data_IF_164445416419
#
_entry.id   IF_164445416419
#
_cell.length_a   1.000
_cell.length_b   1.000
_cell.length_c   1.000
_cell.angle_alpha   90.00
_cell.angle_beta   90.00
_cell.angle_gamma   90.00
#
_symmetry.space_group_name_H-M   'P 1'
#
loop_
_entity.id
_entity.type
_entity.pdbx_description
1 polymer ?
#
# COMPACT_ATOMS: atom_id res chain seq x y z
N UNK A 1 -24.62 -6.77 -95.04
CA UNK A 1 -23.43 -6.34 -95.87
C UNK A 1 -23.07 -5.50 -95.00
N UNK A 2 -21.80 -5.46 -94.44
CA UNK A 2 -20.94 -4.53 -93.98
C UNK A 2 -21.35 -3.59 -93.04
N UNK A 3 -21.01 -2.97 -92.09
CA UNK A 3 -19.77 -2.55 -91.41
C UNK A 3 -19.88 -2.26 -89.95
N UNK A 4 -18.69 -3.00 -89.60
CA UNK A 4 -18.13 -2.73 -87.87
C UNK A 4 -17.81 -0.99 -87.85
N UNK A 5 -18.00 -1.21 -86.38
CA UNK A 5 -17.58 0.12 -85.00
C UNK A 5 -19.36 0.26 -84.35
N UNK A 6 -19.27 -0.01 -83.00
CA UNK A 6 -18.08 0.60 -82.03
C UNK A 6 -18.21 0.10 -80.86
N UNK A 7 -16.86 -0.54 -81.14
CA UNK A 7 -16.63 -1.58 -79.18
C UNK A 7 -15.39 -0.44 -78.60
N UNK A 8 -16.24 1.14 -78.65
CA UNK A 8 -15.74 1.83 -77.45
C UNK A 8 -16.81 2.85 -76.82
N UNK A 9 -17.41 1.71 -75.88
CA UNK A 9 -17.90 2.51 -74.72
C UNK A 9 -18.84 1.67 -73.47
N UNK A 10 -18.70 0.33 -73.17
CA UNK A 10 -19.63 -0.61 -72.22
C UNK A 10 -18.39 -0.80 -71.15
N UNK A 11 -17.06 -0.88 -71.15
CA UNK A 11 -16.19 -0.75 -70.19
C UNK A 11 -15.82 -0.42 -69.20
N UNK A 12 -16.72 1.07 -68.99
CA UNK A 12 -15.92 2.34 -68.01
C UNK A 12 -17.01 2.47 -66.84
N UNK A 13 -18.26 1.83 -66.34
CA UNK A 13 -19.16 1.28 -65.20
C UNK A 13 -19.10 0.20 -64.63
N UNK A 14 -18.17 -0.77 -64.84
CA UNK A 14 -18.34 -1.77 -63.96
C UNK A 14 -17.13 -1.98 -62.88
N UNK A 15 -16.34 -1.41 -63.20
CA UNK A 15 -14.91 -1.53 -62.41
C UNK A 15 -14.47 -0.41 -61.54
N UNK A 16 -16.05 0.08 -60.64
CA UNK A 16 -15.83 1.51 -60.09
C UNK A 16 -17.16 1.22 -59.12
N UNK A 17 -17.01 -0.14 -58.58
CA UNK A 17 -17.62 -0.50 -57.10
C UNK A 17 -16.85 -1.78 -56.60
N UNK A 18 -15.69 -1.82 -56.19
CA UNK A 18 -15.02 -2.30 -55.20
C UNK A 18 -13.79 -1.96 -54.51
N UNK A 19 -13.79 -0.27 -54.51
CA UNK A 19 -12.50 0.32 -53.44
C UNK A 19 -13.48 1.31 -52.63
N UNK A 20 -14.56 1.12 -52.26
CA UNK A 20 -14.40 1.84 -50.98
C UNK A 20 -13.47 0.95 -50.13
N UNK A 21 -12.82 1.91 -50.06
CA UNK A 21 -11.29 1.70 -49.04
C UNK A 21 -12.23 2.23 -47.77
N UNK A 22 -12.91 0.60 -47.02
CA UNK A 22 -12.67 0.27 -45.86
C UNK A 22 -11.74 1.21 -44.67
N UNK A 23 -11.16 2.38 -45.00
CA UNK A 23 -10.52 3.23 -43.82
C UNK A 23 -11.03 2.87 -42.93
N UNK A 24 -11.51 1.75 -42.02
CA UNK A 24 -11.74 1.36 -40.93
C UNK A 24 -10.33 2.44 -40.03
N UNK A 25 -11.20 3.73 -40.08
CA UNK A 25 -10.32 4.48 -38.90
C UNK A 25 -9.84 3.69 -37.62
N UNK A 26 -9.02 2.54 -37.66
CA UNK A 26 -8.78 1.97 -36.33
C UNK A 26 -7.97 3.51 -35.43
N UNK A 27 -9.61 4.16 -34.82
CA UNK A 27 -8.94 4.88 -33.44
C UNK A 27 -8.75 3.87 -32.39
N UNK A 28 -7.33 4.12 -32.47
CA UNK A 28 -6.39 3.42 -31.42
C UNK A 28 -6.99 4.44 -30.38
N UNK A 29 -7.55 3.32 -29.81
CA UNK A 29 -7.55 3.68 -28.11
C UNK A 29 -6.60 3.71 -27.88
N UNK A 30 -5.83 4.70 -27.29
CA UNK A 30 -4.76 4.91 -26.31
C UNK A 30 -5.74 4.66 -25.40
N UNK A 31 -4.99 3.44 -24.76
CA UNK A 31 -5.55 3.33 -23.10
C UNK A 31 -4.96 4.50 -22.45
N UNK A 32 -6.12 4.99 -21.61
CA UNK A 32 -5.48 5.97 -21.07
C UNK A 32 -4.73 5.84 -19.99
N UNK A 33 -3.66 6.06 -19.97
CA UNK A 33 -2.55 5.57 -18.72
C UNK A 33 -3.05 6.19 -17.66
N UNK A 34 -3.53 5.04 -16.86
CA UNK A 34 -3.96 5.34 -15.36
C UNK A 34 -2.85 6.01 -14.80
N UNK A 35 -2.73 7.12 -14.67
CA UNK A 35 -1.95 7.87 -13.27
C UNK A 35 -2.06 7.32 -12.39
N UNK A 36 -1.60 6.66 -11.51
CA UNK A 36 -1.38 5.61 -10.29
C UNK A 36 -0.36 6.82 -9.34
N UNK A 37 -1.03 7.57 -8.57
CA UNK A 37 0.17 8.07 -7.52
C UNK A 37 0.51 7.58 -6.25
N UNK A 38 1.73 7.70 -5.88
CA UNK A 38 2.48 7.21 -4.89
C UNK A 38 1.73 8.57 -3.84
N UNK A 39 0.71 8.05 -2.80
CA UNK A 39 0.53 8.61 -1.91
C UNK A 39 0.26 7.76 -0.34
N UNK A 40 0.48 8.70 0.36
CA UNK A 40 0.33 8.38 2.06
C UNK A 40 -1.52 7.82 1.77
N UNK A 41 -1.80 6.74 2.58
CA UNK A 41 -2.90 6.75 2.99
C UNK A 41 -3.18 5.86 4.49
N UNK A 42 -3.47 5.90 5.30
CA UNK A 42 -4.04 5.96 6.77
C UNK A 42 -4.44 4.58 6.62
N UNK A 43 -3.97 3.46 7.60
CA UNK A 43 -4.52 2.19 7.60
C UNK A 43 -5.07 1.42 8.65
N UNK A 44 -4.77 2.41 10.24
CA UNK A 44 -5.09 1.85 11.38
C UNK A 44 -6.17 2.19 11.67
N UNK A 45 -7.48 2.20 11.12
CA UNK A 45 -8.36 2.69 10.95
C UNK A 45 -9.19 1.92 9.99
N UNK A 46 -10.71 1.64 10.96
CA UNK A 46 -11.36 0.63 9.68
C UNK A 46 -12.04 1.42 8.59
N UNK A 47 -11.77 1.15 7.12
CA UNK A 47 -12.40 1.96 5.99
C UNK A 47 -13.00 1.04 4.90
N UNK A 48 -13.76 1.45 4.33
CA UNK A 48 -14.50 0.60 3.20
C UNK A 48 -14.82 1.77 1.73
N UNK A 49 -13.59 1.36 1.27
CA UNK A 49 -14.02 2.27 -0.71
C UNK A 49 -14.01 1.24 -1.53
N UNK A 50 -14.79 1.62 -2.50
CA UNK A 50 -14.75 0.97 -4.24
C UNK A 50 -14.57 1.82 -5.19
N UNK A 51 -14.70 1.10 -6.18
CA UNK A 51 -14.37 2.43 -7.48
C UNK A 51 -15.84 3.04 -7.71
N UNK A 52 -15.72 4.26 -7.45
CA UNK A 52 -16.77 5.26 -7.68
C UNK A 52 -16.70 5.88 -8.47
N UNK A 53 -15.07 6.64 -9.17
CA UNK A 53 -14.96 7.46 -10.22
C UNK A 53 -15.94 7.34 -11.59
N UNK A 54 -16.31 8.10 -11.52
CA UNK A 54 -17.10 8.44 -13.21
C UNK A 54 -18.53 7.90 -12.81
N UNK A 55 -19.11 7.47 -11.47
CA UNK A 55 -20.37 7.18 -11.67
C UNK A 55 -21.32 8.41 -11.62
N UNK A 56 -22.69 8.04 -12.36
CA UNK A 56 -23.74 9.15 -12.34
C UNK A 56 -24.11 9.30 -11.16
N UNK A 57 -24.01 10.52 -10.62
CA UNK A 57 -24.32 11.25 -9.63
C UNK A 57 -25.14 12.27 -9.79
N UNK A 58 -26.67 12.23 -9.70
CA UNK A 58 -28.01 12.99 -10.19
C UNK A 58 -27.43 14.41 -10.92
N UNK A 59 -27.14 14.60 -12.30
CA UNK A 59 -26.65 16.03 -12.92
C UNK A 59 -24.67 16.13 -13.36
N UNK A 60 -24.09 15.50 -12.75
CA UNK A 60 -22.91 15.12 -12.91
C UNK A 60 -22.25 13.92 -12.82
N UNK A 61 -20.52 13.84 -13.05
CA UNK A 61 -20.05 12.20 -12.73
C UNK A 61 -19.25 12.27 -11.55
N UNK A 62 -19.05 11.38 -10.77
CA UNK A 62 -18.20 11.59 -9.46
C UNK A 62 -16.94 11.47 -9.89
N UNK A 63 -16.22 12.72 -9.41
CA UNK A 63 -14.63 13.33 -9.67
C UNK A 63 -13.92 12.14 -8.89
N UNK A 64 -14.01 11.28 -7.85
CA UNK A 64 -13.21 11.70 -6.56
C UNK A 64 -13.43 9.43 -6.61
N UNK A 65 -13.28 9.04 -5.18
CA UNK A 65 -13.69 8.04 -4.42
C UNK A 65 -13.94 8.52 -3.20
N UNK A 66 -14.70 7.56 -3.15
CA UNK A 66 -15.24 7.95 -1.79
C UNK A 66 -14.79 6.66 -0.62
N UNK A 67 -14.55 7.50 0.29
CA UNK A 67 -13.51 6.35 1.77
C UNK A 67 -15.01 6.48 2.71
N UNK A 68 -15.34 5.56 3.11
CA UNK A 68 -16.46 5.39 4.08
C UNK A 68 -15.98 4.98 5.42
N UNK A 69 -16.24 5.69 6.24
CA UNK A 69 -15.30 5.61 8.19
C UNK A 69 -15.99 5.69 9.11
N UNK A 70 -15.08 6.04 10.10
CA UNK A 70 -15.76 6.70 11.32
C UNK A 70 -16.01 7.93 11.59
N UNK A 71 -16.92 8.78 12.16
CA UNK A 71 -16.97 10.11 12.69
C UNK A 71 -15.45 10.39 12.99
N UNK A 72 -15.05 11.35 12.85
CA UNK A 72 -14.41 12.19 13.79
C UNK A 72 -12.22 11.22 13.28
N UNK A 73 -12.43 10.03 12.31
CA UNK A 73 -11.38 9.37 11.77
C UNK A 73 -10.41 10.29 11.49
N UNK A 74 -9.17 10.44 11.27
CA UNK A 74 -8.19 10.92 11.96
C UNK A 74 -8.08 11.33 10.01
N UNK A 75 -7.93 12.73 9.11
CA UNK A 75 -7.33 13.12 7.67
C UNK A 75 -6.12 13.20 7.92
N UNK A 76 -4.85 12.56 6.73
CA UNK A 76 -3.90 12.63 6.85
C UNK A 76 -3.11 13.67 5.16
N UNK A 77 -2.34 14.19 4.88
CA UNK A 77 -1.65 14.74 3.66
C UNK A 77 -1.29 13.56 3.15
N UNK A 78 -1.50 12.92 1.50
CA UNK A 78 -1.56 12.14 1.07
C UNK A 78 -0.10 12.69 0.39
N UNK A 79 0.35 13.73 0.10
CA UNK A 79 1.99 14.15 -0.35
C UNK A 79 2.25 15.26 0.42
N UNK A 80 3.58 15.51 0.15
CA UNK A 80 4.28 16.78 0.79
C UNK A 80 3.62 17.60 -0.46
N UNK A 81 3.27 19.29 0.18
CA UNK A 81 2.78 19.96 -0.58
C UNK A 81 1.98 21.76 0.32
N UNK A 82 1.66 21.91 -0.28
CA UNK A 82 0.80 23.21 0.50
C UNK A 82 -0.84 23.59 0.37
N UNK A 83 -1.24 23.81 1.48
CA UNK A 83 -2.68 23.72 1.38
C UNK A 83 -2.97 24.50 0.50
N UNK A 84 -3.39 24.61 -0.53
CA UNK A 84 -3.62 25.48 -1.65
C UNK A 84 -5.19 26.26 -1.39
N UNK A 85 -6.29 25.46 -0.83
CA UNK A 85 -7.46 25.72 -0.33
C UNK A 85 -7.89 25.61 0.88
N UNK A 86 -8.78 26.00 1.67
CA UNK A 86 -9.51 25.44 2.96
C UNK A 86 -10.84 26.43 2.73
N UNK A 87 -12.15 25.40 2.86
CA UNK A 87 -13.20 26.48 3.26
C UNK A 87 -14.04 26.40 4.67
N UNK A 88 -14.47 28.01 4.80
CA UNK A 88 -15.71 27.32 5.90
C UNK A 88 -16.95 27.17 4.91
N UNK A 89 -18.16 26.32 5.49
CA UNK A 89 -18.78 25.30 4.90
C UNK A 89 -19.89 25.71 4.03
N UNK A 90 -19.74 25.16 2.82
CA UNK A 90 -20.40 25.08 1.37
C UNK A 90 -21.22 24.44 1.34
N UNK A 91 -22.70 24.45 0.90
CA UNK A 91 -23.80 23.67 1.00
C UNK A 91 -23.71 22.43 0.06
N UNK A 92 -22.33 22.33 -0.60
CA UNK A 92 -22.10 20.98 -1.52
C UNK A 92 -21.40 20.11 -0.96
N UNK A 93 -20.01 20.84 -1.01
CA UNK A 93 -18.49 19.85 -0.70
C UNK A 93 -18.31 20.34 1.00
N UNK A 94 -19.20 20.80 1.88
CA UNK A 94 -18.98 21.02 3.38
C UNK A 94 -17.93 22.04 3.45
N UNK A 95 -16.56 21.37 4.31
CA UNK A 95 -15.65 21.82 5.07
C UNK A 95 -15.07 20.54 4.01
N UNK A 96 -13.94 21.99 3.67
CA UNK A 96 -12.67 21.05 2.85
C UNK A 96 -11.38 21.45 2.58
N UNK A 97 -10.17 20.73 2.19
CA UNK A 97 -9.11 21.06 1.92
C UNK A 97 -8.16 20.81 0.63
N UNK A 98 -7.73 21.36 0.30
CA UNK A 98 -7.30 21.13 -1.30
C UNK A 98 -5.53 20.85 -0.84
N UNK A 99 -5.10 20.35 -1.14
CA UNK A 99 -3.40 19.70 -0.83
C UNK A 99 -2.84 20.40 -2.52
N UNK A 100 -1.82 21.15 -2.92
CA UNK A 100 -1.03 21.64 -4.08
C UNK A 100 -0.38 20.58 -3.76
N UNK A 101 0.19 19.53 -4.12
CA UNK A 101 1.25 18.79 -4.09
C UNK A 101 2.58 19.18 -4.63
N UNK A 102 3.97 18.57 -4.00
CA UNK A 102 5.25 19.21 -4.81
C UNK A 102 5.40 18.21 -6.37
N UNK A 103 4.04 17.57 -6.47
CA UNK A 103 4.32 16.74 -8.01
C UNK A 103 3.69 17.63 -8.72
N UNK A 104 2.94 18.76 -8.95
CA UNK A 104 2.05 19.59 -9.20
C UNK A 104 0.71 19.29 -9.22
N UNK A 105 0.30 18.11 -8.49
CA UNK A 105 -1.61 17.40 -8.63
C UNK A 105 -1.95 18.14 -7.37
N UNK A 106 -3.09 18.59 -7.27
CA UNK A 106 -4.00 18.87 -6.40
C UNK A 106 -4.81 17.60 -5.88
N UNK A 107 -4.99 17.41 -4.64
CA UNK A 107 -5.32 16.44 -3.62
C UNK A 107 -6.18 16.88 -3.11
N UNK A 108 -7.96 16.93 -2.51
CA UNK A 108 -9.16 17.65 -2.57
C UNK A 108 -9.30 16.69 -1.72
N UNK A 109 -10.06 16.66 -0.30
CA UNK A 109 -10.41 16.21 0.46
C UNK A 109 -11.78 16.75 0.96
N UNK A 110 -12.93 16.54 0.72
CA UNK A 110 -14.18 16.92 0.74
C UNK A 110 -15.16 16.27 2.24
N UNK A 111 -16.23 17.00 2.52
CA UNK A 111 -17.25 16.51 3.83
C UNK A 111 -16.07 16.05 5.11
N UNK A 112 -15.40 17.06 5.32
CA UNK A 112 -15.06 17.45 6.23
C UNK A 112 -15.72 17.03 7.38
N UNK A 113 -15.23 17.37 9.01
CA UNK A 113 -16.25 16.72 10.21
C UNK A 113 -17.04 18.33 10.23
N UNK A 114 -18.43 18.45 10.25
CA UNK A 114 -18.45 19.86 10.95
C UNK A 114 -19.17 19.94 12.31
N UNK A 115 -19.46 18.10 12.92
CA UNK A 115 -19.83 18.31 13.97
C UNK A 115 -18.99 18.40 15.51
N UNK A 116 -20.32 18.48 16.45
CA UNK A 116 -19.36 18.09 17.48
C UNK A 116 -19.27 16.51 17.72
N UNK A 117 -17.62 16.13 18.60
CA UNK A 117 -17.82 14.84 18.46
C UNK A 117 -18.57 14.22 19.03
N UNK A 118 -19.07 13.22 18.80
CA UNK A 118 -20.20 12.02 18.93
C UNK A 118 -21.84 12.54 18.57
N UNK A 119 -21.84 13.58 17.98
CA UNK A 119 -22.99 14.27 17.44
C UNK A 119 -23.08 14.24 16.44
N UNK A 120 -24.82 14.71 15.14
CA UNK A 120 -24.62 14.82 14.66
C UNK A 120 -25.40 15.87 13.94
N UNK A 121 -24.66 17.62 14.58
CA UNK A 121 -25.58 18.57 14.59
C UNK A 121 -24.89 19.79 13.58
N UNK A 122 -23.80 19.59 13.12
CA UNK A 122 -23.24 20.05 11.89
C UNK A 122 -23.16 21.90 12.58
N UNK A 123 -22.54 21.59 13.80
CA UNK A 123 -22.19 23.31 14.94
C UNK A 123 -21.06 22.65 15.31
N UNK A 124 -19.64 21.83 15.03
CA UNK A 124 -18.73 21.62 15.70
C UNK A 124 -17.63 23.05 15.10
N UNK A 125 -17.79 23.49 14.13
CA UNK A 125 -17.21 24.63 13.31
C UNK A 125 -15.59 23.55 13.44
N UNK A 126 -15.32 24.76 12.25
CA UNK A 126 -13.54 24.57 11.99
C UNK A 126 -12.48 24.12 13.14
N UNK A 127 -12.69 24.41 14.31
CA UNK A 127 -12.16 23.36 15.09
C UNK A 127 -12.14 22.16 15.61
N UNK A 128 -13.42 21.54 15.02
CA UNK A 128 -13.17 19.93 15.25
C UNK A 128 -13.14 19.60 13.62
N UNK A 129 -13.14 20.95 12.67
CA UNK A 129 -12.80 19.85 11.44
C UNK A 129 -11.50 20.04 10.71
N UNK A 130 -10.63 20.95 11.61
CA UNK A 130 -9.12 20.66 11.09
C UNK A 130 -8.63 20.60 12.05
N UNK A 131 -7.34 20.10 11.69
CA UNK A 131 -5.97 19.85 12.54
C UNK A 131 -5.85 20.94 13.32
N UNK A 132 -4.98 21.73 14.72
CA UNK A 132 -3.70 22.57 15.13
C UNK A 132 -2.98 23.27 13.91
N UNK A 133 -2.79 24.13 13.58
CA UNK A 133 -2.33 24.54 13.01
C UNK A 133 -2.36 24.87 11.27
N UNK A 134 -3.33 24.37 10.86
CA UNK A 134 -3.81 23.62 9.19
C UNK A 134 -4.50 24.63 8.93
N UNK A 135 -3.92 25.99 8.24
CA UNK A 135 -4.68 26.84 7.26
C UNK A 135 -4.20 27.23 6.40
N UNK A 136 -4.47 27.77 5.08
CA UNK A 136 -4.25 28.08 3.69
C UNK A 136 -2.85 28.60 4.18
N UNK A 137 -1.74 28.14 2.93
CA UNK A 137 -0.40 28.46 2.98
C UNK A 137 0.25 27.51 3.32
N UNK A 138 0.29 27.07 4.83
CA UNK A 138 1.04 26.20 5.39
C UNK A 138 1.49 24.71 4.78
N UNK A 139 2.71 24.77 5.05
CA UNK A 139 3.17 23.90 4.20
C UNK A 139 3.20 22.51 4.83
N UNK A 140 2.55 21.55 4.51
CA UNK A 140 2.47 19.98 4.93
C UNK A 140 3.31 18.87 4.59
N UNK A 141 3.58 17.87 5.66
CA UNK A 141 3.94 16.89 4.86
C UNK A 141 3.25 15.32 4.70
N UNK A 142 3.89 14.72 3.85
CA UNK A 142 2.99 13.33 3.65
C UNK A 142 2.86 12.92 5.21
N UNK A 143 2.05 12.10 5.27
CA UNK A 143 1.39 11.53 6.56
C UNK A 143 1.24 12.79 7.54
N UNK A 144 0.96 14.07 7.48
CA UNK A 144 0.76 14.90 8.26
C UNK A 144 -0.67 14.78 8.63
N UNK A 145 -1.39 14.73 9.86
CA UNK A 145 -2.70 15.04 9.87
C UNK A 145 -3.05 16.26 9.69
N UNK A 146 -4.07 16.76 8.96
CA UNK A 146 -4.61 18.01 8.53
C UNK A 146 -6.33 18.03 8.78
N UNK A 147 -7.07 16.95 9.05
CA UNK A 147 -8.34 16.99 9.99
C UNK A 147 -8.56 15.97 9.89
N UNK A 148 -10.37 15.96 10.26
CA UNK A 148 -10.64 14.75 10.69
C UNK A 148 -11.93 14.02 9.83
N UNK A 149 -12.68 13.14 9.49
CA UNK A 149 -13.61 12.67 8.83
C UNK A 149 -14.96 13.23 9.67
N UNK A 150 -16.01 13.42 8.61
CA UNK A 150 -17.01 13.67 8.68
C UNK A 150 -18.37 13.69 8.08
N UNK A 151 -19.38 14.12 7.87
CA UNK A 151 -20.14 14.30 6.30
C UNK A 151 -20.96 15.35 6.12
N UNK A 152 -20.10 16.47 6.35
CA UNK A 152 -20.57 18.27 6.28
C UNK A 152 -20.52 18.29 5.06
N UNK A 153 -21.74 19.22 4.37
CA UNK A 153 -22.22 19.84 3.30
C UNK A 153 -23.60 19.08 2.68
N UNK A 154 -23.31 18.55 1.43
CA UNK A 154 -24.65 17.21 0.48
C UNK A 154 -24.15 16.25 1.43
N UNK A 155 -23.48 15.74 1.81
CA UNK A 155 -23.39 14.17 2.77
C UNK A 155 -23.81 13.88 4.14
N UNK A 156 -24.58 14.65 4.62
CA UNK A 156 -25.44 15.11 5.81
C UNK A 156 -26.43 13.67 6.00
N UNK A 157 -26.95 12.92 5.06
CA UNK A 157 -27.87 12.00 5.15
C UNK A 157 -27.05 10.91 4.48
N UNK A 158 -25.53 10.58 3.83
CA UNK A 158 -25.09 9.78 3.34
C UNK A 158 -24.53 8.75 4.38
N UNK A 159 -23.98 9.23 5.17
CA UNK A 159 -23.00 8.78 6.10
C UNK A 159 -21.66 9.23 6.23
N UNK A 160 -20.94 9.42 7.31
CA UNK A 160 -19.39 9.74 7.49
C UNK A 160 -18.76 8.91 6.17
N UNK A 161 -17.95 9.84 5.55
CA UNK A 161 -17.17 9.42 4.41
C UNK A 161 -15.99 10.66 4.22
N UNK A 162 -15.05 10.30 3.69
CA UNK A 162 -13.94 11.19 2.69
C UNK A 162 -14.06 11.50 1.54
N UNK A 163 -14.98 12.35 0.85
CA UNK A 163 -14.63 12.43 -0.56
C UNK A 163 -12.90 12.82 -1.22
N UNK A 164 -12.14 11.70 -1.43
CA UNK A 164 -11.45 12.05 -2.17
C UNK A 164 -10.88 12.43 -4.13
N UNK A 165 -10.32 13.26 -4.06
CA UNK A 165 -9.88 13.61 -5.63
C UNK A 165 -8.65 13.46 -5.62
N UNK A 166 -7.98 13.25 -7.32
CA UNK A 166 -6.84 13.62 -7.48
C UNK A 166 -6.56 14.42 -8.56
N UNK A 167 -6.73 15.57 -9.24
CA UNK A 167 -6.01 16.16 -10.18
C UNK A 167 -4.63 16.50 -10.60
N UNK A 168 -5.25 16.81 -12.22
CA UNK A 168 -3.67 17.06 -12.92
C UNK A 168 -3.34 18.59 -12.79
N UNK A 169 -2.22 18.94 -13.30
CA UNK A 169 -2.16 20.32 -13.30
C UNK A 169 -3.08 21.86 -13.78
N UNK A 170 -4.07 20.56 -15.41
CA UNK A 170 -4.99 21.32 -15.64
C UNK A 170 -6.27 21.23 -14.76
N UNK A 171 -6.77 20.85 -13.93
CA UNK A 171 -7.50 20.43 -13.11
C UNK A 171 -8.63 19.29 -13.79
N UNK A 172 -7.99 18.55 -14.45
CA UNK A 172 -8.89 17.50 -14.96
C UNK A 172 -8.36 16.07 -13.90
N UNK A 173 -10.24 15.70 -13.36
CA UNK A 173 -9.41 14.37 -12.33
C UNK A 173 -9.17 13.04 -12.58
N UNK A 174 -8.24 12.35 -11.62
CA UNK A 174 -7.94 11.35 -12.46
C UNK A 174 -8.77 10.23 -11.01
N UNK A 175 -9.27 9.36 -11.88
CA UNK A 175 -9.41 8.13 -11.03
C UNK A 175 -8.45 7.71 -9.47
N UNK A 176 -9.28 7.81 -8.58
CA UNK A 176 -7.76 7.72 -7.10
C UNK A 176 -7.74 6.32 -6.67
N UNK A 177 -9.01 5.71 -6.96
CA UNK A 177 -9.15 4.39 -6.19
C UNK A 177 -7.76 3.10 -6.75
N UNK A 178 -6.65 3.31 -8.06
CA UNK A 178 -5.74 2.51 -8.10
C UNK A 178 -4.97 3.11 -7.19
N UNK A 179 -4.95 4.37 -6.51
CA UNK A 179 -3.74 5.16 -5.78
C UNK A 179 -3.48 4.79 -4.70
N UNK A 180 -5.11 4.34 -4.17
CA UNK A 180 -5.42 4.37 -2.58
C UNK A 180 -5.25 2.82 -2.64
N UNK A 181 -5.92 1.73 -3.97
CA UNK A 181 -5.30 0.58 -2.86
C UNK A 181 -3.65 0.57 -3.69
N UNK A 182 -2.68 1.26 -4.33
CA UNK A 182 -1.46 1.49 -4.30
C UNK A 182 -1.00 1.52 -3.11
N UNK A 183 -1.75 2.50 -2.32
CA UNK A 183 -1.50 2.89 -0.76
C UNK A 183 -1.87 2.08 0.02
N UNK A 184 -2.80 0.78 -0.19
CA UNK A 184 -2.44 0.41 0.97
C UNK A 184 -1.61 -0.88 0.86
N UNK A 185 -1.37 -0.90 -0.91
CA UNK A 185 -0.10 -2.31 -0.62
C UNK A 185 0.94 -1.50 -0.49
N UNK A 186 1.47 -0.02 -0.38
CA UNK A 186 2.45 0.22 -0.67
C UNK A 186 3.00 1.13 0.55
N UNK A 187 3.14 0.15 1.83
CA UNK A 187 4.10 0.80 2.88
C UNK A 187 5.38 0.66 2.52
N UNK A 188 5.46 2.55 2.70
CA UNK A 188 6.43 2.98 2.61
C UNK A 188 7.53 2.19 3.97
N UNK A 189 8.48 1.54 3.56
CA UNK A 189 9.12 0.58 4.32
C UNK A 189 10.04 1.40 5.19
N UNK A 190 9.28 0.87 5.94
CA UNK A 190 10.55 1.76 7.45
C UNK A 190 10.72 0.96 8.57
N UNK A 191 12.71 0.45 8.56
CA UNK A 191 12.65 -0.79 9.77
C UNK A 191 12.84 -0.87 10.69
N UNK A 192 12.20 0.10 11.41
CA UNK A 192 11.94 0.51 12.45
C UNK A 192 10.79 0.02 12.95
N UNK A 193 9.79 0.56 11.91
CA UNK A 193 7.98 -0.01 11.94
C UNK A 193 8.38 -1.73 12.12
N UNK A 194 9.30 -1.93 10.90
CA UNK A 194 8.84 -3.69 10.78
C UNK A 194 9.71 -4.53 11.94
N UNK A 195 10.31 -3.67 12.37
CA UNK A 195 10.95 -4.82 13.70
C UNK A 195 10.06 -4.56 14.77
N UNK A 196 9.18 -3.64 15.03
CA UNK A 196 8.39 -3.26 16.05
C UNK A 196 7.05 -3.97 15.86
N UNK A 197 6.56 -4.03 14.89
CA UNK A 197 5.53 -4.53 14.61
C UNK A 197 5.95 -6.31 14.38
N UNK A 198 6.97 -6.61 14.27
CA UNK A 198 7.65 -8.17 14.37
C UNK A 198 8.37 -7.73 16.19
N UNK A 199 7.80 -8.28 17.20
CA UNK A 199 8.61 -7.88 18.37
C UNK A 199 8.80 -9.56 18.41
N UNK A 200 7.99 -10.57 18.56
CA UNK A 200 7.93 -12.01 18.23
C UNK A 200 8.03 -12.60 17.10
N UNK A 201 8.58 -14.04 17.28
CA UNK A 201 7.91 -14.77 16.09
C UNK A 201 6.84 -14.66 15.91
N UNK A 202 6.22 -15.22 16.83
CA UNK A 202 4.71 -15.08 17.10
C UNK A 202 3.74 -13.94 16.08
N UNK A 203 4.55 -12.62 16.48
CA UNK A 203 3.78 -11.55 15.74
C UNK A 203 4.13 -11.70 14.45
N UNK A 204 5.23 -12.05 14.07
CA UNK A 204 5.89 -12.06 12.68
C UNK A 204 5.12 -12.87 11.45
N UNK A 205 4.43 -13.44 12.44
CA UNK A 205 4.55 -15.14 11.87
C UNK A 205 2.19 -15.45 11.54
N UNK A 206 1.90 -14.43 12.31
CA UNK A 206 0.40 -14.27 12.80
C UNK A 206 0.39 -15.52 13.62
N UNK A 207 1.28 -16.00 14.45
CA UNK A 207 0.50 -17.56 15.33
C UNK A 207 0.15 -16.88 16.10
N UNK A 208 -1.18 -17.77 16.08
CA UNK A 208 -2.59 -17.43 16.82
C UNK A 208 -2.60 -18.38 18.28
N UNK A 209 -2.56 -18.32 19.52
CA UNK A 209 -2.41 -19.38 20.29
C UNK A 209 -3.70 -20.27 20.39
N UNK A 210 -2.71 -21.81 20.62
CA UNK A 210 -3.52 -22.77 20.93
C UNK A 210 -4.15 -23.11 22.08
N UNK A 211 -5.38 -23.72 22.50
CA UNK A 211 -5.54 -24.10 23.86
C UNK A 211 -5.00 -24.90 24.50
N UNK A 212 -4.22 -25.89 23.73
CA UNK A 212 -3.12 -26.58 24.47
C UNK A 212 -1.74 -26.30 24.24
N UNK A 213 -0.80 -26.23 25.53
CA UNK A 213 0.21 -25.98 25.19
C UNK A 213 1.21 -27.34 25.40
N UNK A 214 2.07 -27.42 24.75
CA UNK A 214 3.35 -28.51 24.66
C UNK A 214 4.92 -28.11 24.54
N UNK A 215 5.29 -26.37 24.69
CA UNK A 215 5.75 -25.85 24.95
C UNK A 215 5.52 -24.36 25.45
N UNK A 216 6.07 -24.07 26.42
CA UNK A 216 6.21 -22.56 26.28
C UNK A 216 6.12 -21.80 25.70
N UNK A 217 5.32 -20.92 25.02
CA UNK A 217 5.51 -19.89 23.81
C UNK A 217 6.45 -18.86 24.03
N UNK A 218 7.37 -18.35 23.06
CA UNK A 218 8.19 -17.34 23.25
C UNK A 218 9.56 -17.77 23.65
N UNK A 219 9.96 -19.22 24.03
CA UNK A 219 10.86 -19.51 24.43
C UNK A 219 11.72 -20.35 23.10
N UNK A 220 12.96 -20.59 23.66
CA UNK A 220 13.83 -20.98 22.71
C UNK A 220 14.83 -22.14 23.12
N UNK A 221 14.00 -23.69 22.49
CA UNK A 221 14.58 -25.00 22.52
C UNK A 221 15.56 -25.70 21.94
N UNK A 222 16.27 -26.74 22.44
CA UNK A 222 17.34 -27.23 21.09
C UNK A 222 17.29 -28.60 22.37
N UNK A 223 17.75 -29.99 21.48
CA UNK A 223 18.48 -30.63 22.24
C UNK A 223 19.83 -30.96 22.53
N UNK A 224 20.21 -31.50 23.49
CA UNK A 224 21.10 -31.65 23.71
C UNK A 224 22.71 -31.70 22.74
N UNK A 225 22.72 -33.17 22.23
CA UNK A 225 23.46 -33.91 20.86
C UNK A 225 23.26 -33.03 19.74
N UNK A 226 22.47 -31.82 19.64
CA UNK A 226 22.18 -31.40 17.91
C UNK A 226 22.50 -30.08 18.41
N UNK A 227 22.83 -29.13 17.34
CA UNK A 227 22.93 -28.04 17.42
C UNK A 227 22.00 -27.07 17.09
N UNK A 228 20.65 -27.65 16.66
CA UNK A 228 19.41 -27.13 15.66
C UNK A 228 18.88 -26.35 16.97
N UNK A 229 18.21 -24.76 16.87
CA UNK A 229 17.79 -24.21 18.19
C UNK A 229 16.47 -24.50 17.33
N UNK A 230 14.84 -24.15 18.06
CA UNK A 230 14.00 -24.30 17.30
C UNK A 230 13.41 -22.84 18.62
N UNK A 231 12.24 -22.50 18.33
CA UNK A 231 11.27 -20.90 19.06
C UNK A 231 9.98 -21.95 19.07
N UNK A 232 9.11 -21.92 20.57
CA UNK A 232 7.91 -22.30 20.75
C UNK A 232 6.57 -21.07 20.12
N UNK A 233 6.14 -21.58 19.72
CA UNK A 233 4.80 -20.82 18.64
C UNK A 233 3.95 -20.83 19.55
N UNK A 234 3.30 -19.71 19.86
CA UNK A 234 2.34 -19.89 20.69
C UNK A 234 0.79 -21.14 20.21
N UNK A 235 0.91 -21.57 19.13
CA UNK A 235 0.38 -22.37 17.97
C UNK A 235 0.68 -24.30 19.29
N UNK A 236 1.89 -24.30 20.15
CA UNK A 236 2.38 -25.26 20.16
C UNK A 236 3.55 -25.96 19.15
N UNK A 237 3.46 -25.18 17.97
CA UNK A 237 4.30 -25.73 17.66
C UNK A 237 5.95 -24.97 17.54
N UNK A 238 6.74 -26.14 17.15
CA UNK A 238 8.68 -25.37 17.27
C UNK A 238 8.74 -25.05 15.78
N UNK A 239 9.58 -24.21 15.57
CA UNK A 239 9.72 -23.02 14.23
C UNK A 239 11.44 -23.05 14.15
N UNK A 240 11.85 -23.23 12.98
CA UNK A 240 13.35 -23.77 13.25
C UNK A 240 14.11 -22.64 12.43
N UNK A 241 15.31 -22.33 13.88
CA UNK A 241 16.39 -21.56 12.88
C UNK A 241 16.97 -22.15 11.55
N UNK A 242 17.46 -21.75 10.55
CA UNK A 242 17.74 -22.52 9.75
C UNK A 242 19.00 -22.41 9.39
N UNK A 243 19.75 -21.44 10.14
CA UNK A 243 20.59 -20.60 10.66
C UNK A 243 21.52 -20.02 11.14
N UNK A 244 22.88 -19.42 12.08
CA UNK A 244 23.02 -18.27 13.28
C UNK A 244 22.70 -17.11 12.42
N UNK A 245 22.45 -16.72 11.28
CA UNK A 245 22.47 -15.32 10.95
C UNK A 245 21.12 -14.66 11.20
N UNK A 246 20.00 -16.07 11.01
CA UNK A 246 18.45 -15.78 11.38
C UNK A 246 18.43 -15.69 12.50
N UNK A 247 19.25 -16.69 13.76
CA UNK A 247 18.91 -16.59 14.86
C UNK A 247 19.49 -15.77 15.23
N UNK A 248 20.49 -14.91 14.99
CA UNK A 248 20.94 -13.44 15.51
C UNK A 248 20.65 -12.13 15.13
N UNK A 249 19.31 -12.38 13.94
CA UNK A 249 18.73 -11.31 13.83
C UNK A 249 17.68 -11.31 14.50
N UNK A 250 17.52 -12.44 15.65
CA UNK A 250 16.58 -11.86 16.41
C UNK A 250 16.51 -12.14 17.78
N UNK A 251 17.66 -12.58 18.16
CA UNK A 251 18.43 -12.97 19.33
C UNK A 251 19.57 -12.45 19.74
N UNK A 252 20.03 -11.71 20.58
CA UNK A 252 21.23 -11.40 21.08
C UNK A 252 22.60 -12.60 21.05
N UNK A 253 22.37 -13.70 21.79
CA UNK A 253 23.21 -15.00 22.04
C UNK A 253 21.86 -16.12 21.96
N UNK A 254 22.81 -17.67 23.09
CA UNK A 254 22.45 -18.61 23.05
C UNK A 254 21.45 -18.66 24.44
N UNK A 255 22.11 -18.11 25.21
CA UNK A 255 21.62 -18.02 26.95
C UNK A 255 19.96 -18.37 27.14
N UNK A 256 18.94 -18.34 26.53
CA UNK A 256 17.71 -18.55 27.15
C UNK A 256 17.71 -19.83 26.13
N UNK A 257 18.24 -20.62 25.62
CA UNK A 257 17.90 -21.98 25.11
C UNK A 257 17.85 -22.77 26.08
N UNK A 258 16.70 -23.15 26.24
CA UNK A 258 16.19 -24.59 26.99
C UNK A 258 16.62 -25.70 26.22
N UNK A 259 16.86 -26.87 27.34
CA UNK A 259 17.26 -27.88 26.53
C UNK A 259 16.70 -28.70 26.81
N UNK A 260 16.30 -29.88 25.84
CA UNK A 260 14.59 -30.99 26.04
C UNK A 260 15.18 -32.07 25.37
N UNK A 261 14.15 -33.26 26.64
CA UNK A 261 14.74 -34.96 25.78
C UNK A 261 14.10 -34.40 24.74
N UNK A 262 14.08 -36.01 24.17
CA UNK A 262 13.52 -36.67 22.84
C UNK A 262 12.45 -37.05 22.68
N UNK A 263 11.57 -37.60 24.19
CA UNK A 263 10.43 -37.86 24.05
C UNK A 263 9.25 -35.98 24.17
N UNK A 264 9.77 -35.03 24.96
CA UNK A 264 9.52 -33.67 25.16
C UNK A 264 9.50 -33.47 23.54
N UNK A 265 10.78 -33.22 22.97
CA UNK A 265 10.80 -32.78 21.37
C UNK A 265 9.79 -33.98 20.71
N UNK A 266 9.63 -34.97 20.44
CA UNK A 266 8.75 -35.47 19.57
C UNK A 266 7.41 -35.59 19.77
N UNK A 267 6.95 -34.70 20.98
CA UNK A 267 5.50 -34.46 21.18
C UNK A 267 5.38 -33.14 20.63
N UNK A 268 6.00 -32.22 20.15
CA UNK A 268 6.06 -30.55 19.67
C UNK A 268 6.29 -30.73 18.22
N UNK A 269 5.27 -30.39 16.92
CA UNK A 269 4.59 -30.91 15.98
C UNK A 269 5.69 -29.52 15.40
N UNK A 270 6.48 -29.82 14.34
CA UNK A 270 6.77 -28.97 13.36
C UNK A 270 6.06 -27.48 12.79
N UNK A 271 6.51 -26.49 12.57
CA UNK A 271 5.46 -25.34 12.20
C UNK A 271 6.28 -24.64 11.04
N UNK A 272 7.37 -24.82 10.60
CA UNK A 272 7.98 -24.62 9.65
C UNK A 272 9.35 -23.50 10.05
N UNK A 273 10.29 -22.80 8.80
CA UNK A 273 11.33 -22.45 9.20
C UNK A 273 11.33 -20.40 9.62
N UNK A 274 11.66 -20.34 10.77
CA UNK A 274 12.03 -18.88 10.84
C UNK A 274 12.56 -18.26 9.80
N UNK A 275 12.58 -16.86 9.89
CA UNK A 275 13.25 -16.03 8.81
C UNK A 275 13.45 -15.13 9.19
N UNK A 276 14.37 -14.01 8.57
CA UNK A 276 14.95 -12.76 9.35
C UNK A 276 14.32 -11.93 9.77
N UNK A 277 14.71 -11.49 11.33
CA UNK A 277 14.09 -10.66 11.39
C UNK A 277 13.57 -9.47 10.69
N UNK A 278 12.19 -9.45 10.36
CA UNK A 278 12.09 -7.60 9.65
C UNK A 278 12.70 -6.37 9.97
N UNK A 279 13.25 -5.51 9.38
CA UNK A 279 14.01 -4.48 9.78
C UNK A 279 15.36 -4.40 10.61
N UNK A 280 15.73 -5.51 10.72
CA UNK A 280 16.98 -6.14 11.43
C UNK A 280 18.77 -5.94 10.25
N UNK A 281 17.85 -6.52 9.54
CA UNK A 281 18.97 -6.77 7.80
C UNK A 281 18.09 -6.42 6.85
N UNK A 282 19.02 -6.55 5.58
CA UNK A 282 19.12 -6.72 3.99
C UNK A 282 19.33 -8.25 3.93
N UNK A 283 18.43 -8.88 2.71
CA UNK A 283 19.57 -9.61 2.35
C UNK A 283 19.51 -9.81 0.78
N UNK A 284 20.74 -10.68 0.58
CA UNK A 284 20.66 -10.45 -1.27
C UNK A 284 20.76 -12.53 -1.48
N UNK A 285 20.43 -12.99 -2.66
CA UNK A 285 20.58 -14.34 -3.20
C UNK A 285 22.20 -14.19 -3.16
N UNK A 286 23.07 -15.34 -2.95
CA UNK A 286 24.23 -15.80 -3.47
C UNK A 286 24.57 -15.49 -4.61
N UNK A 287 23.83 -16.06 -5.75
CA UNK A 287 23.36 -16.50 -7.07
C UNK A 287 23.29 -14.95 -7.64
N UNK A 288 22.67 -13.82 -6.65
CA UNK A 288 22.07 -12.59 -7.59
C UNK A 288 22.91 -11.23 -7.16
N UNK A 289 22.71 -10.45 -7.52
CA UNK A 289 23.24 -8.92 -6.73
C UNK A 289 21.93 -8.05 -6.54
N UNK A 290 20.64 -8.81 -6.66
CA UNK A 290 19.52 -7.96 -6.16
C UNK A 290 19.50 -8.17 -4.20
N UNK A 291 19.02 -7.21 -3.40
CA UNK A 291 19.21 -7.14 -2.18
C UNK A 291 17.51 -6.28 -2.06
N UNK A 292 17.31 -7.41 -0.93
CA UNK A 292 15.63 -7.08 -0.27
C UNK A 292 15.84 -6.51 1.20
N UNK A 293 14.94 -6.01 1.48
CA UNK A 293 14.76 -5.98 3.01
C UNK A 293 13.74 -6.63 3.05
N UNK A 294 13.82 -7.14 4.40
CA UNK A 294 12.54 -8.41 4.78
C UNK A 294 11.11 -7.79 5.51
N UNK A 295 10.38 -7.44 5.47
CA UNK A 295 8.90 -7.42 6.03
C UNK A 295 8.15 -8.61 6.33
N UNK A 296 7.36 -8.39 7.42
CA UNK A 296 6.53 -9.19 8.08
C UNK A 296 6.34 -10.30 7.56
N UNK A 297 5.99 -11.36 8.11
CA UNK A 297 5.64 -12.80 7.44
C UNK A 297 6.84 -13.17 6.34
N UNK A 298 7.94 -12.82 6.04
CA UNK A 298 8.88 -13.62 5.36
C UNK A 298 8.53 -12.73 4.05
N UNK A 299 8.45 -11.35 3.83
CA UNK A 299 7.80 -10.47 2.48
C UNK A 299 9.12 -10.36 1.88
N UNK A 300 10.05 -10.07 0.88
CA UNK A 300 11.28 -9.71 0.54
C UNK A 300 10.79 -8.54 -0.24
N UNK A 301 11.11 -7.27 -0.26
CA UNK A 301 10.70 -6.10 -1.32
C UNK A 301 11.98 -6.05 -1.98
N UNK A 302 12.46 -6.23 -3.25
CA UNK A 302 13.22 -5.42 -3.93
C UNK A 302 13.83 -3.74 -4.16
N UNK A 303 15.08 -3.72 -3.24
CA UNK A 303 15.74 -2.47 -2.89
C UNK A 303 16.78 -2.05 -4.50
N UNK A 304 15.63 -1.01 -4.88
CA UNK A 304 16.41 -0.80 -6.58
C UNK A 304 17.53 0.20 -6.58
N UNK A 305 18.06 0.80 -5.76
CA UNK A 305 18.63 1.64 -5.54
C UNK A 305 19.66 2.00 -4.11
N UNK A 306 20.77 2.47 -4.38
CA UNK A 306 21.68 2.70 -3.04
C UNK A 306 21.09 3.60 -2.47
N UNK A 307 20.12 4.71 -3.11
CA UNK A 307 20.07 5.93 -2.46
C UNK A 307 18.78 5.38 -1.55
N UNK A 308 17.83 4.69 -1.78
CA UNK A 308 17.12 3.99 -1.16
C UNK A 308 17.30 3.28 0.03
N UNK A 309 18.28 2.49 -0.31
CA UNK A 309 19.07 1.55 0.84
C UNK A 309 19.54 2.47 2.11
N UNK A 310 20.10 3.71 1.56
CA UNK A 310 20.70 4.69 2.14
C UNK A 310 19.65 5.23 3.30
N UNK A 311 18.69 5.73 2.83
CA UNK A 311 17.63 6.18 3.51
C UNK A 311 16.94 5.40 4.66
N UNK A 312 16.75 3.95 4.04
CA UNK A 312 16.67 3.30 5.36
C UNK A 312 17.11 2.45 6.32
N UNK A 313 18.95 2.36 5.90
CA UNK A 313 19.39 1.98 6.90
C UNK A 313 21.00 2.32 6.54
N UNK A 314 20.99 3.92 6.75
CA UNK A 314 22.09 4.99 6.71
C UNK A 314 22.90 4.53 5.55
N UNK A 315 24.24 5.59 5.81
CA UNK A 315 25.28 5.69 4.98
C UNK A 315 25.93 4.46 4.99
N UNK A 316 25.84 3.67 5.94
CA UNK A 316 26.83 1.99 6.38
C UNK A 316 25.56 0.92 6.11
N UNK A 317 24.84 0.80 5.27
CA UNK A 317 23.59 0.05 4.64
C UNK A 317 24.07 -1.01 3.94
N UNK A 318 25.43 -1.24 3.19
CA UNK A 318 26.11 -2.55 2.61
C UNK A 318 26.39 -3.04 4.01
N UNK A 319 26.94 -2.48 4.82
CA UNK A 319 27.12 -3.63 6.54
C UNK A 319 25.85 -4.37 6.77
N UNK A 320 24.64 -3.82 6.42
CA UNK A 320 23.65 -4.82 6.74
C UNK A 320 22.68 -5.37 5.91
N UNK A 321 23.94 -6.20 4.80
CA UNK A 321 23.40 -7.44 4.28
C UNK A 321 23.80 -8.67 4.24
N UNK A 322 23.11 -9.04 4.04
CA UNK A 322 23.46 -10.72 4.74
C UNK A 322 23.21 -11.82 3.37
N UNK A 323 24.13 -12.33 2.78
CA UNK A 323 24.10 -12.97 1.70
C UNK A 323 22.85 -14.56 2.46
N UNK A 324 21.82 -14.78 1.83
CA UNK A 324 20.76 -16.05 2.17
C UNK A 324 21.02 -16.96 0.86
N UNK A 325 21.47 -18.06 1.32
CA UNK A 325 21.43 -19.48 0.53
C UNK A 325 20.06 -19.69 -0.27
N UNK A 326 20.36 -19.90 -1.46
CA UNK A 326 19.36 -19.80 -2.45
C UNK A 326 18.21 -20.97 -1.95
N UNK A 327 18.49 -21.94 -1.40
CA UNK A 327 18.09 -23.20 -0.84
C UNK A 327 16.62 -22.57 0.46
N UNK A 328 16.96 -21.62 1.25
CA UNK A 328 16.29 -20.62 1.87
C UNK A 328 15.60 -19.84 1.68
N UNK A 329 15.53 -19.40 -0.26
CA UNK A 329 14.81 -18.26 -0.74
C UNK A 329 13.36 -18.69 -0.63
N UNK A 330 12.99 -20.17 -1.07
CA UNK A 330 11.78 -20.39 -0.68
C UNK A 330 11.15 -19.78 0.47
N UNK A 331 11.63 -20.27 1.48
CA UNK A 331 11.13 -19.91 2.84
C UNK A 331 10.11 -18.52 2.78
N UNK A 332 10.43 -17.72 1.44
CA UNK A 332 9.57 -16.48 1.85
C UNK A 332 9.70 -16.05 0.61
N UNK A 333 8.86 -14.93 0.51
CA UNK A 333 7.45 -14.59 -0.40
C UNK A 333 8.22 -13.24 -1.00
N UNK A 334 7.83 -13.23 -2.57
CA UNK A 334 8.59 -11.64 -3.10
C UNK A 334 7.43 -10.98 -2.91
N UNK A 335 7.34 -9.60 -2.21
CA UNK A 335 6.60 -8.47 -2.44
C UNK A 335 6.98 -7.65 -3.48
N UNK A 336 5.99 -6.37 -3.69
CA UNK A 336 6.20 -5.17 -4.23
C UNK A 336 7.66 -5.03 -4.33
N UNK A 337 8.50 -4.19 -5.33
CA UNK A 337 9.70 -3.74 -4.63
C UNK A 337 9.68 -2.40 -4.51
N UNK A 338 11.23 -1.61 -4.05
CA UNK A 338 10.69 0.05 -3.64
C UNK A 338 11.29 0.15 -4.57
N UNK A 339 10.96 1.52 -5.14
CA UNK A 339 11.72 2.30 -6.24
C UNK A 339 11.63 3.63 -5.63
N UNK A 340 10.82 4.12 -4.35
CA UNK A 340 11.68 5.39 -4.09
C UNK A 340 10.98 5.15 -2.17
N UNK A 341 11.60 5.86 -1.21
CA UNK A 341 11.41 5.96 0.24
C UNK A 341 10.22 7.57 -0.33
#
# INVERSE_FOLDING_TARGET
MLIVKNIKNTIKYFIIILAISLSLSIQTLKAQEVAIKDIYFHTDISFEFSDTFGADRYNHFHEGTDIMGEQMAPLYAAVDGVVSYMVNPEGSWGYAITIKGSDDYTYHYLHINNDTPGTDDGNGGIKNAYAEGIERGVSVKRGQLIGYMGDSGNAESVGHHLHFEIRKPNNEPINPYNSLLAALNSEEYNPEIAKELSGTINDDKNIVSSSESLCESNTLIKMADYSTVYYCGADSKRYIFPNEKIFYSWYDDFSDVVILGVKEMEAIPLGGNVTYKPGSRMIKMQTSSKVYVVERGGTLRWVQSTSVAENMYGEKWNTYIDDLPDSLFFDYNIGEEIVST
#
